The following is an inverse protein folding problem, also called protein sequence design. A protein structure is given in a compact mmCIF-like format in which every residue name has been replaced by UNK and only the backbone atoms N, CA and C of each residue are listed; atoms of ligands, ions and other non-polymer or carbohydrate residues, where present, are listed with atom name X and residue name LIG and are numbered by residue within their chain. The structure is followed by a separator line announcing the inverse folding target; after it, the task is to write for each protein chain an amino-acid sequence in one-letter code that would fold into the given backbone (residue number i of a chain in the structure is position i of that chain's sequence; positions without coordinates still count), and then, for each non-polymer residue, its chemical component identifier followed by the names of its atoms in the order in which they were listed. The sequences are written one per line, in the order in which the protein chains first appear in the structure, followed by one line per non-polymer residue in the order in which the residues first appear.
data_IF_260165978641
#
_entry.id   IF_260165978641
#
_cell.length_a   1.000
_cell.length_b   1.000
_cell.length_c   1.000
_cell.angle_alpha   90.00
_cell.angle_beta   90.00
_cell.angle_gamma   90.00
#
_symmetry.space_group_name_H-M   'P 1'
#
loop_
_entity.id
_entity.type
_entity.pdbx_description
1 polymer ?
#
# COMPACT_ATOMS: atom_id res chain seq x y z
N UNK A 1 36.53 -24.96 69.40
CA UNK A 1 36.83 -25.33 68.05
C UNK A 1 35.83 -25.67 66.75
N UNK A 2 34.26 -26.37 67.42
CA UNK A 2 33.49 -26.76 66.46
C UNK A 2 32.65 -25.25 65.60
N UNK A 3 32.16 -24.46 66.56
CA UNK A 3 31.77 -23.52 65.36
C UNK A 3 32.93 -22.71 64.40
N UNK A 4 33.94 -22.32 64.80
CA UNK A 4 35.23 -22.42 63.54
C UNK A 4 34.72 -23.43 62.34
N UNK A 5 35.05 -24.28 62.76
CA UNK A 5 34.87 -25.52 61.75
C UNK A 5 33.74 -25.51 60.85
N UNK A 6 32.59 -25.19 61.34
CA UNK A 6 31.24 -25.11 61.06
C UNK A 6 30.72 -23.93 59.88
N UNK A 7 31.44 -22.86 60.35
CA UNK A 7 31.27 -21.35 59.77
C UNK A 7 32.28 -21.48 58.23
N UNK A 8 33.20 -22.16 58.44
CA UNK A 8 34.01 -22.65 57.34
C UNK A 8 33.77 -23.12 56.39
N UNK A 9 32.74 -24.34 56.63
CA UNK A 9 32.21 -25.27 55.78
C UNK A 9 30.89 -24.68 55.06
N UNK A 10 30.13 -23.54 55.65
CA UNK A 10 29.03 -22.46 55.29
C UNK A 10 29.53 -21.35 54.52
N UNK A 11 30.51 -20.99 54.63
CA UNK A 11 31.46 -20.23 53.76
C UNK A 11 32.07 -20.68 52.63
N UNK A 12 32.62 -22.06 52.34
CA UNK A 12 32.98 -22.65 51.61
C UNK A 12 31.82 -23.38 51.05
N UNK A 13 30.57 -23.45 50.94
CA UNK A 13 29.00 -23.71 50.28
C UNK A 13 29.21 -22.80 49.70
N UNK A 14 28.92 -21.55 50.32
CA UNK A 14 28.41 -20.36 49.20
C UNK A 14 29.80 -20.08 48.29
N UNK A 15 30.84 -19.98 48.91
CA UNK A 15 31.76 -19.89 47.82
C UNK A 15 31.85 -20.84 46.09
N UNK A 16 31.74 -22.19 46.62
CA UNK A 16 31.76 -23.09 45.75
C UNK A 16 30.55 -23.14 44.69
N UNK A 17 28.41 -22.58 45.47
CA UNK A 17 28.07 -22.73 45.15
C UNK A 17 28.10 -21.19 43.85
N UNK A 18 28.24 -19.88 44.44
CA UNK A 18 28.57 -18.89 43.85
C UNK A 18 29.90 -18.78 42.55
N UNK A 19 30.78 -19.79 42.74
CA UNK A 19 31.50 -20.11 41.63
C UNK A 19 31.63 -20.68 40.58
N UNK A 20 30.62 -22.01 41.00
CA UNK A 20 30.17 -22.79 39.82
C UNK A 20 29.29 -22.14 39.55
N UNK A 21 28.27 -21.19 39.58
CA UNK A 21 27.23 -20.70 38.94
C UNK A 21 28.00 -19.50 37.76
N UNK A 22 29.64 -19.33 37.89
CA UNK A 22 30.51 -18.51 36.92
C UNK A 22 30.46 -17.12 37.00
N UNK A 23 30.16 -16.80 38.87
CA UNK A 23 30.61 -15.28 39.04
C UNK A 23 32.64 -15.30 39.35
N UNK A 24 32.30 -13.87 39.16
CA UNK A 24 33.50 -13.70 39.15
C UNK A 24 34.11 -13.42 40.95
N UNK A 25 35.84 -13.75 41.35
CA UNK A 25 35.89 -13.22 42.70
C UNK A 25 35.45 -11.75 43.43
N UNK A 26 35.22 -10.82 42.43
CA UNK A 26 34.84 -10.01 43.02
C UNK A 26 33.51 -9.76 43.21
N UNK A 27 32.73 -10.27 42.68
CA UNK A 27 31.31 -10.49 42.22
C UNK A 27 31.09 -11.19 44.00
N UNK A 28 31.94 -12.46 43.39
CA UNK A 28 31.21 -13.51 45.06
C UNK A 28 31.46 -13.02 46.10
N UNK A 29 32.41 -12.12 46.78
CA UNK A 29 32.99 -11.18 47.50
C UNK A 29 31.37 -10.34 48.19
N UNK A 30 31.10 -9.67 46.62
CA UNK A 30 30.10 -8.47 46.89
C UNK A 30 28.76 -9.33 47.17
N UNK A 31 28.23 -10.83 46.86
CA UNK A 31 27.02 -11.04 46.60
C UNK A 31 27.00 -12.05 48.09
N UNK A 32 28.25 -12.49 48.89
CA UNK A 32 28.54 -12.91 49.94
C UNK A 32 27.76 -11.95 50.60
N UNK A 33 28.89 -10.74 50.85
CA UNK A 33 28.70 -9.69 52.17
C UNK A 33 27.35 -9.53 51.92
N UNK A 34 26.63 -9.02 50.66
CA UNK A 34 24.91 -8.48 50.84
C UNK A 34 23.94 -9.51 50.73
N UNK A 35 24.06 -10.41 50.56
CA UNK A 35 22.63 -11.32 50.51
C UNK A 35 22.48 -12.48 51.23
N UNK A 36 24.21 -12.83 51.70
CA UNK A 36 24.27 -13.79 52.78
C UNK A 36 25.22 -13.41 54.50
N UNK A 37 25.29 -11.76 54.32
CA UNK A 37 25.98 -11.64 55.61
C UNK A 37 26.75 -12.44 55.79
N UNK A 38 27.81 -12.58 54.71
CA UNK A 38 29.22 -13.49 54.78
C UNK A 38 30.59 -12.69 54.45
N UNK A 39 31.33 -12.06 55.41
CA UNK A 39 32.58 -11.65 55.27
C UNK A 39 33.57 -12.67 54.92
N UNK A 40 34.52 -12.23 53.84
CA UNK A 40 35.00 -13.56 52.85
C UNK A 40 36.00 -12.49 52.42
N UNK A 41 37.29 -13.18 53.06
CA UNK A 41 38.72 -12.54 52.30
C UNK A 41 39.00 -12.87 50.62
N UNK A 42 39.87 -12.52 49.99
CA UNK A 42 39.96 -12.81 48.65
C UNK A 42 40.98 -14.01 48.28
N UNK A 43 41.77 -14.16 49.71
CA UNK A 43 42.41 -15.95 49.39
C UNK A 43 42.11 -16.62 49.58
N UNK A 44 40.47 -16.27 50.86
CA UNK A 44 39.81 -17.45 51.10
C UNK A 44 38.77 -17.71 49.78
N UNK A 45 38.30 -16.88 49.48
CA UNK A 45 37.54 -17.05 47.50
C UNK A 45 38.55 -17.62 46.54
N UNK A 46 39.82 -17.00 46.60
CA UNK A 46 40.81 -17.98 46.21
C UNK A 46 41.33 -19.28 46.15
N UNK A 47 41.24 -19.62 47.15
CA UNK A 47 41.56 -21.21 47.83
C UNK A 47 40.87 -21.97 47.64
N UNK A 48 39.22 -21.60 47.30
CA UNK A 48 38.70 -22.67 47.08
C UNK A 48 38.10 -22.62 45.64
N UNK A 49 37.88 -21.46 44.57
CA UNK A 49 38.03 -21.22 43.62
C UNK A 49 38.77 -21.72 42.46
N UNK A 50 39.76 -21.96 42.98
CA UNK A 50 40.94 -22.58 41.96
C UNK A 50 40.76 -24.37 42.12
N UNK A 51 39.99 -24.47 43.00
CA UNK A 51 39.47 -26.08 42.99
C UNK A 51 38.38 -26.38 42.05
N UNK A 52 37.53 -25.24 41.65
CA UNK A 52 36.76 -25.41 40.67
C UNK A 52 36.43 -25.14 39.06
N UNK A 53 36.87 -26.06 38.47
CA UNK A 53 36.76 -25.79 36.71
C UNK A 53 35.51 -24.93 36.65
N UNK A 54 35.24 -23.96 35.97
CA UNK A 54 34.01 -23.41 35.51
C UNK A 54 34.21 -23.27 34.59
N UNK A 55 33.81 -24.31 33.60
CA UNK A 55 33.36 -24.37 32.17
C UNK A 55 32.26 -23.24 31.94
N UNK A 56 32.78 -21.90 31.73
CA UNK A 56 31.37 -21.35 30.86
C UNK A 56 31.07 -21.73 30.14
N UNK A 57 29.89 -22.45 30.14
CA UNK A 57 28.86 -22.52 28.88
C UNK A 57 28.19 -21.41 28.85
N UNK A 58 28.57 -20.63 27.46
CA UNK A 58 28.49 -19.98 27.06
C UNK A 58 26.58 -19.84 26.18
N UNK A 59 26.30 -21.64 26.20
CA UNK A 59 24.85 -21.71 25.84
C UNK A 59 24.26 -22.80 27.26
N UNK A 60 22.87 -22.60 26.94
CA UNK A 60 22.08 -23.66 28.13
C UNK A 60 22.11 -24.97 27.10
N UNK A 61 22.16 -26.00 27.67
CA UNK A 61 21.72 -27.36 27.40
C UNK A 61 20.74 -27.71 25.97
N UNK A 62 19.88 -27.11 25.77
CA UNK A 62 18.80 -26.78 24.93
C UNK A 62 19.31 -25.91 23.75
N UNK A 63 20.11 -24.94 23.75
CA UNK A 63 20.78 -24.10 22.91
C UNK A 63 21.99 -24.83 22.28
N UNK A 64 22.58 -25.69 23.05
CA UNK A 64 23.83 -26.43 22.53
C UNK A 64 23.31 -27.72 21.77
N UNK A 65 22.30 -28.29 21.64
CA UNK A 65 21.75 -29.25 21.44
C UNK A 65 20.98 -28.72 20.16
N UNK A 66 20.24 -28.01 19.61
CA UNK A 66 19.93 -27.04 18.94
C UNK A 66 21.10 -26.21 18.13
N UNK A 67 22.19 -25.81 18.96
CA UNK A 67 23.79 -25.35 17.55
C UNK A 67 24.02 -26.63 17.21
N UNK A 68 23.92 -27.52 17.96
CA UNK A 68 24.80 -29.13 17.82
C UNK A 68 23.88 -30.13 16.17
N UNK A 69 22.86 -29.85 16.95
CA UNK A 69 21.56 -30.55 15.98
C UNK A 69 21.37 -29.69 14.48
N UNK A 70 21.38 -28.26 14.20
CA UNK A 70 21.53 -27.47 13.30
C UNK A 70 22.97 -27.34 11.94
N UNK A 71 24.27 -27.90 13.70
CA UNK A 71 25.19 -28.11 12.88
C UNK A 71 25.98 -29.09 12.24
N UNK A 72 24.80 -30.19 12.34
CA UNK A 72 25.02 -31.33 11.86
C UNK A 72 24.41 -31.72 10.41
N UNK A 73 23.38 -30.46 10.59
CA UNK A 73 22.78 -31.17 9.18
C UNK A 73 22.67 -29.93 8.30
N UNK A 74 23.44 -28.86 8.41
CA UNK A 74 24.00 -27.41 7.59
C UNK A 74 25.23 -27.62 7.30
N UNK A 75 25.38 -27.12 5.85
CA UNK A 75 26.34 -27.40 4.75
C UNK A 75 27.28 -26.02 5.04
N UNK A 76 26.52 -24.94 4.95
CA UNK A 76 27.34 -23.73 4.99
C UNK A 76 27.11 -22.84 6.45
N UNK A 77 28.72 -23.15 7.14
CA UNK A 77 28.82 -22.62 8.54
C UNK A 77 28.38 -21.54 8.59
N UNK A 78 29.11 -20.40 7.88
CA UNK A 78 28.80 -18.86 7.93
C UNK A 78 27.41 -18.75 7.78
N UNK A 79 26.64 -18.97 6.95
CA UNK A 79 25.38 -18.54 7.34
C UNK A 79 24.81 -19.23 8.25
N UNK A 80 24.49 -20.53 8.80
CA UNK A 80 24.07 -20.87 9.73
C UNK A 80 24.83 -20.10 11.02
N UNK A 81 25.59 -19.64 11.10
CA UNK A 81 26.41 -18.92 12.48
C UNK A 81 25.75 -17.07 12.26
N UNK A 82 25.26 -16.33 11.10
CA UNK A 82 24.32 -15.39 10.79
C UNK A 82 23.22 -15.81 11.22
N UNK A 83 22.14 -16.98 10.68
CA UNK A 83 21.22 -16.86 11.45
C UNK A 83 20.92 -17.20 12.47
N UNK A 84 21.91 -18.09 13.84
CA UNK A 84 21.73 -18.35 14.86
C UNK A 84 21.97 -16.64 16.04
N UNK A 85 23.09 -15.62 15.14
CA UNK A 85 23.40 -15.34 15.59
C UNK A 85 21.87 -13.58 15.81
N UNK A 86 21.22 -13.59 14.76
CA UNK A 86 20.51 -12.45 14.20
C UNK A 86 19.02 -13.51 15.34
N UNK A 87 18.73 -14.63 15.02
CA UNK A 87 17.22 -14.87 15.17
C UNK A 87 17.40 -15.22 17.28
N UNK A 88 18.81 -15.89 17.68
CA UNK A 88 18.68 -16.20 18.93
C UNK A 88 19.86 -15.32 19.80
N UNK A 89 20.18 -14.32 19.51
CA UNK A 89 21.11 -13.51 19.83
C UNK A 89 22.47 -14.12 20.14
N UNK A 90 22.58 -15.29 19.84
CA UNK A 90 23.58 -16.01 20.63
C UNK A 90 25.01 -15.54 20.57
N UNK A 91 25.38 -14.72 19.40
CA UNK A 91 26.91 -13.95 19.29
C UNK A 91 28.07 -15.47 18.95
N UNK A 92 27.73 -16.57 18.60
CA UNK A 92 28.72 -17.59 17.78
C UNK A 92 29.45 -17.19 16.57
N UNK A 93 30.40 -17.58 17.04
CA UNK A 93 31.48 -16.92 16.03
C UNK A 93 32.12 -18.59 15.60
N UNK A 94 32.39 -18.62 14.24
CA UNK A 94 33.19 -19.90 13.49
C UNK A 94 34.04 -20.88 14.31
N UNK A 95 35.06 -20.41 15.08
CA UNK A 95 35.52 -21.44 15.78
C UNK A 95 34.92 -21.89 16.83
N UNK A 96 33.81 -21.34 17.11
CA UNK A 96 33.51 -21.33 18.82
C UNK A 96 32.50 -22.97 18.26
N UNK A 97 31.37 -22.59 17.41
CA UNK A 97 30.58 -23.32 16.78
C UNK A 97 31.19 -25.02 16.38
N UNK A 98 32.34 -24.54 15.74
CA UNK A 98 33.57 -25.85 15.74
C UNK A 98 33.86 -26.74 16.43
N UNK A 99 34.59 -25.98 17.45
CA UNK A 99 34.81 -26.17 18.82
C UNK A 99 33.65 -27.02 19.44
N UNK A 100 32.96 -26.52 20.00
CA UNK A 100 31.38 -27.02 20.20
C UNK A 100 30.96 -28.45 19.70
N UNK A 101 31.32 -28.30 18.10
CA UNK A 101 30.33 -29.83 17.38
C UNK A 101 31.87 -30.90 18.15
N UNK A 102 33.17 -30.61 17.69
CA UNK A 102 34.42 -31.09 17.78
C UNK A 102 34.21 -32.05 19.53
N UNK A 103 33.97 -30.89 20.34
CA UNK A 103 33.75 -31.22 21.73
C UNK A 103 32.42 -32.49 21.93
N UNK A 104 31.83 -32.20 20.99
CA UNK A 104 30.50 -33.19 21.55
C UNK A 104 30.50 -34.44 20.19
N UNK A 105 31.42 -34.79 19.51
CA UNK A 105 31.57 -35.78 18.60
C UNK A 105 30.63 -35.43 17.55
N UNK A 106 30.65 -34.73 16.75
CA UNK A 106 29.06 -34.06 15.95
C UNK A 106 30.28 -33.64 14.68
N UNK A 107 30.04 -34.69 13.67
CA UNK A 107 30.34 -34.03 12.14
C UNK A 107 29.13 -33.75 11.10
N UNK A 108 29.45 -33.21 10.16
CA UNK A 108 28.48 -32.45 9.16
C UNK A 108 28.57 -34.19 8.57
N UNK A 109 26.77 -34.06 7.94
CA UNK A 109 26.33 -34.73 6.93
C UNK A 109 26.66 -34.59 5.93
N UNK A 110 27.34 -35.67 4.92
CA UNK A 110 27.61 -35.60 4.16
C UNK A 110 26.58 -35.59 2.79
N UNK A 111 26.28 -34.42 2.20
CA UNK A 111 25.10 -34.57 1.15
C UNK A 111 25.66 -33.15 0.31
N UNK A 112 24.82 -33.42 -0.83
CA UNK A 112 24.84 -32.56 -1.92
C UNK A 112 25.02 -31.46 -2.06
N UNK A 113 25.58 -30.73 -2.30
CA UNK A 113 25.66 -28.43 -2.29
C UNK A 113 24.26 -27.99 -2.63
N UNK A 114 23.58 -28.52 -3.25
CA UNK A 114 22.24 -27.93 -3.64
C UNK A 114 21.04 -28.06 -2.47
N UNK A 115 21.01 -29.35 -1.80
CA UNK A 115 19.86 -29.66 -1.03
C UNK A 115 20.46 -29.17 0.70
N UNK A 116 19.62 -27.96 1.20
CA UNK A 116 18.86 -27.95 1.96
C UNK A 116 18.23 -26.42 2.42
N UNK A 117 17.44 -26.00 3.02
CA UNK A 117 16.54 -25.41 3.00
C UNK A 117 17.00 -24.61 4.86
N UNK A 118 16.70 -24.01 5.07
CA UNK A 118 17.31 -22.32 6.62
C UNK A 118 16.61 -22.99 7.80
N UNK A 119 15.63 -24.05 7.60
CA UNK A 119 14.52 -23.53 8.62
C UNK A 119 13.69 -25.01 9.31
N UNK A 120 13.78 -25.47 10.44
CA UNK A 120 13.22 -26.17 11.21
C UNK A 120 11.50 -25.99 11.09
N UNK A 121 10.97 -27.30 11.57
CA UNK A 121 9.44 -27.39 11.37
C UNK A 121 8.89 -26.18 12.09
N UNK A 122 9.43 -25.69 13.59
CA UNK A 122 8.77 -24.65 13.80
C UNK A 122 8.43 -23.25 13.50
N UNK A 123 9.65 -23.36 12.70
CA UNK A 123 10.17 -22.11 11.89
C UNK A 123 8.89 -21.79 10.50
N UNK A 124 8.52 -23.11 10.05
CA UNK A 124 7.14 -22.94 8.85
C UNK A 124 5.97 -22.73 9.37
N UNK A 125 5.84 -22.74 10.86
CA UNK A 125 4.48 -22.58 11.46
C UNK A 125 4.34 -20.91 11.84
N UNK A 126 5.45 -20.31 12.25
CA UNK A 126 5.53 -18.79 12.47
C UNK A 126 6.11 -18.25 11.37
N UNK A 127 6.45 -18.43 10.07
CA UNK A 127 6.26 -18.23 8.98
C UNK A 127 4.84 -17.63 8.13
N UNK A 128 3.98 -18.81 8.59
CA UNK A 128 2.48 -18.83 8.45
C UNK A 128 2.25 -17.93 9.11
N UNK A 129 2.15 -18.16 10.58
CA UNK A 129 1.11 -16.83 11.31
C UNK A 129 1.48 -15.37 10.63
N UNK A 130 2.94 -15.06 11.01
CA UNK A 130 3.30 -13.68 10.28
C UNK A 130 2.60 -13.27 9.19
N UNK A 131 2.35 -14.06 7.93
CA UNK A 131 1.49 -14.38 6.82
C UNK A 131 0.34 -13.77 6.83
N UNK A 132 -0.58 -14.69 7.62
CA UNK A 132 -1.60 -14.43 8.02
C UNK A 132 -1.83 -12.78 9.20
N UNK A 133 -1.18 -13.08 9.67
CA UNK A 133 -1.08 -11.16 10.55
C UNK A 133 -0.88 -10.42 9.82
N UNK A 134 -0.55 -10.57 8.43
CA UNK A 134 -0.50 -9.08 7.26
C UNK A 134 0.94 -9.01 6.89
N UNK A 135 2.13 -9.63 7.66
CA UNK A 135 3.29 -9.21 7.35
C UNK A 135 3.49 -9.78 5.55
N UNK A 136 3.93 -9.00 4.36
CA UNK A 136 4.57 -9.11 3.33
C UNK A 136 5.59 -10.42 3.44
N UNK A 137 5.56 -11.53 1.84
CA UNK A 137 6.09 -12.65 1.87
C UNK A 137 8.01 -11.52 1.64
N UNK A 138 8.53 -10.66 1.21
CA UNK A 138 9.60 -10.28 0.83
C UNK A 138 9.90 -10.21 3.47
N UNK A 139 8.96 -9.13 3.44
CA UNK A 139 9.53 -8.86 5.25
C UNK A 139 9.92 -10.61 5.68
N UNK A 140 9.22 -11.16 5.56
CA UNK A 140 9.47 -12.32 6.29
C UNK A 140 10.20 -13.13 5.66
N UNK A 141 10.92 -12.81 4.25
CA UNK A 141 11.94 -13.24 3.68
C UNK A 141 13.43 -12.81 4.51
N UNK A 142 13.23 -11.60 4.73
CA UNK A 142 14.51 -10.53 5.52
C UNK A 142 14.39 -11.10 7.02
N UNK A 143 13.48 -11.17 7.63
CA UNK A 143 13.43 -11.78 9.34
C UNK A 143 13.90 -13.06 9.39
N UNK A 144 13.78 -14.08 8.13
CA UNK A 144 14.20 -15.62 8.33
C UNK A 144 15.53 -15.60 7.19
N UNK A 145 16.20 -14.28 6.80
CA UNK A 145 17.29 -14.90 6.29
C UNK A 145 17.35 -15.22 4.62
N UNK A 146 16.14 -15.28 4.05
CA UNK A 146 16.10 -15.25 3.14
C UNK A 146 16.21 -14.96 1.94
N UNK A 147 17.06 -15.19 0.49
CA UNK A 147 18.07 -14.57 -0.17
C UNK A 147 16.69 -13.80 -1.32
N UNK A 148 15.06 -14.91 -1.25
CA UNK A 148 14.22 -14.62 -2.07
C UNK A 148 13.10 -14.40 -1.48
N UNK A 149 12.28 -14.00 -1.82
CA UNK A 149 10.54 -14.17 -1.23
C UNK A 149 9.76 -15.69 -1.56
N UNK A 150 10.73 -16.16 -2.63
CA UNK A 150 10.11 -17.37 -3.05
C UNK A 150 10.35 -18.54 -2.78
N UNK A 151 11.27 -18.39 -1.96
CA UNK A 151 11.32 -19.49 -0.23
C UNK A 151 10.00 -19.23 0.90
N UNK A 152 9.71 -18.40 1.07
CA UNK A 152 8.34 -18.11 1.36
C UNK A 152 7.34 -18.70 0.65
N UNK A 153 7.20 -18.37 -0.05
CA UNK A 153 5.55 -18.71 -1.04
C UNK A 153 6.14 -19.91 -1.35
N UNK A 154 6.95 -20.41 -1.72
CA UNK A 154 7.12 -21.95 -1.73
C UNK A 154 6.80 -23.06 -0.32
N UNK A 155 7.32 -22.30 0.25
CA UNK A 155 6.45 -22.82 2.17
C UNK A 155 5.18 -22.45 1.85
N UNK A 156 4.20 -21.46 1.69
CA UNK A 156 2.90 -21.33 1.89
C UNK A 156 2.08 -22.14 0.51
N UNK A 157 2.58 -21.96 -0.31
CA UNK A 157 2.19 -23.38 -1.37
C UNK A 157 2.25 -24.75 -0.70
N UNK A 158 3.09 -25.33 0.00
CA UNK A 158 3.51 -26.54 1.14
C UNK A 158 2.43 -26.76 2.10
N UNK A 159 2.00 -25.64 2.48
CA UNK A 159 1.16 -25.65 3.56
C UNK A 159 -0.73 -25.61 2.54
N UNK A 160 -0.91 -25.06 1.70
CA UNK A 160 -2.54 -24.99 0.88
C UNK A 160 -2.79 -23.80 1.15
N UNK A 161 -1.68 -22.65 1.57
CA UNK A 161 -2.08 -21.53 2.23
C UNK A 161 -2.29 -20.36 0.37
N UNK A 162 -3.34 -19.98 0.39
CA UNK A 162 -3.64 -19.15 -0.50
C UNK A 162 -2.95 -17.89 -0.90
N UNK A 163 -2.13 -17.79 -1.90
CA UNK A 163 -1.42 -16.17 -1.81
C UNK A 163 -2.22 -14.90 -1.88
N UNK A 164 -2.07 -14.06 -0.99
CA UNK A 164 -3.19 -12.41 -1.20
C UNK A 164 -3.14 -11.83 -2.98
N UNK A 165 -4.08 -11.90 -3.22
CA UNK A 165 -3.69 -11.13 -4.27
C UNK A 165 -3.14 -10.14 -4.21
N UNK A 166 -2.28 -9.74 -5.65
CA UNK A 166 -1.33 -8.20 -5.10
C UNK A 166 -2.49 -7.41 -5.76
N UNK A 167 -3.32 -7.76 -6.23
CA UNK A 167 -4.15 -6.83 -6.77
C UNK A 167 -5.65 -6.34 -5.51
N UNK A 168 -5.81 -7.25 -4.57
CA UNK A 168 -6.84 -7.10 -3.28
C UNK A 168 -5.85 -6.04 -2.43
N UNK A 169 -4.64 -6.57 -2.42
CA UNK A 169 -3.64 -5.64 -1.45
C UNK A 169 -3.24 -4.37 -2.02
N UNK A 170 -3.36 -3.89 -3.10
CA UNK A 170 -3.28 -2.76 -4.06
C UNK A 170 -4.69 -2.12 -4.08
N UNK A 171 -5.45 -2.82 -3.97
CA UNK A 171 -6.88 -2.26 -3.81
C UNK A 171 -7.35 -1.32 -1.92
N UNK A 172 -7.14 -2.73 -1.29
CA UNK A 172 -6.89 -2.46 0.82
C UNK A 172 -6.14 -1.20 0.89
N UNK A 173 -5.17 -0.87 0.51
CA UNK A 173 -3.76 0.26 0.75
C UNK A 173 -4.32 1.46 -0.09
N UNK A 174 -5.02 1.92 -0.56
CA UNK A 174 -4.97 3.24 -1.43
C UNK A 174 -6.03 3.98 -0.26
N UNK A 175 -5.61 5.36 -0.75
CA UNK A 175 -6.08 6.38 0.18
C UNK A 175 -7.37 7.30 -0.28
N UNK A 176 -8.02 6.01 -1.30
CA UNK A 176 -9.32 6.52 -1.42
C UNK A 176 -9.97 5.09 -1.77
N UNK A 177 -9.88 4.51 -0.28
CA UNK A 177 -11.14 3.32 -0.24
C UNK A 177 -11.87 3.61 0.24
N UNK A 178 -12.60 4.88 0.94
CA UNK A 178 -13.31 5.20 0.66
C UNK A 178 -14.52 5.80 -0.17
N UNK A 179 -13.94 6.00 -1.16
CA UNK A 179 -14.60 6.52 -2.66
C UNK A 179 -15.37 5.40 -3.53
N UNK A 180 -16.16 6.03 -3.63
CA UNK A 180 -17.54 5.16 -4.47
C UNK A 180 -17.99 5.61 -5.32
N UNK A 181 -19.18 4.54 -6.49
CA UNK A 181 -19.62 5.44 -7.84
C UNK A 181 -21.12 4.51 -7.34
N UNK A 182 -21.00 4.13 -6.74
CA UNK A 182 -22.51 3.40 -6.33
C UNK A 182 -23.59 4.62 -6.31
N UNK A 183 -23.32 5.35 -5.95
CA UNK A 183 -24.68 6.37 -5.76
C UNK A 183 -23.87 7.90 -6.03
N UNK A 184 -24.58 8.93 -6.99
CA UNK A 184 -24.59 10.28 -6.98
C UNK A 184 -24.93 11.14 -5.99
N UNK A 185 -24.51 10.85 -4.91
CA UNK A 185 -24.63 11.75 -3.70
C UNK A 185 -24.11 13.03 -3.08
N UNK A 186 -23.16 13.66 -4.33
CA UNK A 186 -22.61 15.22 -3.81
C UNK A 186 -22.27 15.39 -5.49
N UNK A 187 -22.01 16.87 -5.64
CA UNK A 187 -21.75 17.62 -6.68
C UNK A 187 -20.33 16.81 -7.10
N UNK A 188 -19.85 16.53 -6.39
CA UNK A 188 -18.16 16.39 -6.65
C UNK A 188 -18.71 15.26 -7.49
N UNK A 189 -19.05 13.95 -7.12
CA UNK A 189 -19.01 12.61 -8.25
C UNK A 189 -20.05 13.20 -9.16
N UNK A 190 -21.12 13.76 -9.15
CA UNK A 190 -21.53 14.30 -10.38
C UNK A 190 -20.81 14.62 -11.55
N UNK A 191 -20.08 15.72 -11.45
CA UNK A 191 -18.92 16.42 -12.01
C UNK A 191 -17.81 15.52 -12.32
N UNK A 192 -17.70 14.36 -11.78
CA UNK A 192 -16.79 13.73 -12.06
C UNK A 192 -16.90 12.43 -12.77
N UNK A 193 -18.34 12.52 -12.78
CA UNK A 193 -19.18 11.37 -13.67
C UNK A 193 -19.27 11.83 -15.19
N UNK A 194 -19.61 13.22 -14.58
CA UNK A 194 -19.66 13.79 -16.50
C UNK A 194 -18.53 14.26 -17.17
N UNK A 195 -17.19 14.44 -16.52
CA UNK A 195 -16.09 13.65 -17.04
C UNK A 195 -15.78 12.67 -17.48
N UNK A 196 -16.32 11.95 -16.84
CA UNK A 196 -15.98 10.54 -17.16
C UNK A 196 -16.41 9.91 -18.36
N UNK A 197 -17.59 10.52 -18.80
CA UNK A 197 -18.63 10.35 -19.50
C UNK A 197 -17.58 10.83 -20.74
N UNK A 198 -17.27 11.88 -20.95
CA UNK A 198 -16.03 12.60 -21.81
C UNK A 198 -14.76 12.48 -22.33
N UNK A 199 -14.00 12.79 -21.11
CA UNK A 199 -12.77 12.67 -21.30
C UNK A 199 -12.15 11.39 -20.18
N UNK A 200 -12.98 10.70 -20.06
CA UNK A 200 -12.60 9.82 -19.29
C UNK A 200 -12.34 8.65 -19.74
N UNK A 201 -11.82 7.18 -19.58
CA UNK A 201 -11.48 6.26 -20.15
C UNK A 201 -11.27 4.64 -18.99
N UNK A 202 -11.55 3.96 -19.59
CA UNK A 202 -11.87 2.58 -18.52
C UNK A 202 -10.91 1.84 -19.50
N UNK A 203 -9.96 0.81 -18.21
CA UNK A 203 -8.76 0.28 -18.54
C UNK A 203 -9.50 -1.13 -18.07
N UNK A 204 -10.26 -2.33 -18.70
CA UNK A 204 -10.73 -3.15 -18.09
C UNK A 204 -9.32 -4.49 -17.93
N UNK A 205 -8.92 -4.49 -18.36
CA UNK A 205 -7.46 -5.29 -18.55
C UNK A 205 -6.56 -5.12 -17.15
N UNK A 206 -6.33 -4.01 -16.70
CA UNK A 206 -5.94 -3.09 -15.27
C UNK A 206 -6.87 -2.74 -14.35
N UNK A 207 -8.18 -3.08 -14.58
CA UNK A 207 -9.22 -3.06 -13.67
C UNK A 207 -9.53 -1.52 -13.12
N UNK A 208 -9.41 -0.37 -13.84
CA UNK A 208 -9.23 0.90 -13.23
C UNK A 208 -9.86 1.59 -14.34
N UNK A 209 -10.69 2.67 -13.78
CA UNK A 209 -11.42 3.88 -14.59
C UNK A 209 -10.03 5.13 -14.58
N UNK A 210 -9.65 5.83 -15.47
CA UNK A 210 -9.00 7.50 -15.31
C UNK A 210 -9.47 8.35 -16.45
N UNK A 211 -8.90 9.81 -15.99
CA UNK A 211 -9.24 11.04 -16.94
C UNK A 211 -7.57 11.45 -16.93
N UNK A 212 -7.45 11.79 -17.97
CA UNK A 212 -6.38 12.84 -18.69
C UNK A 212 -6.84 14.26 -19.08
N UNK A 213 -6.08 14.96 -18.25
CA UNK A 213 -6.50 16.37 -19.04
C UNK A 213 -5.40 17.38 -18.98
N UNK A 214 -5.23 18.56 -19.45
CA UNK A 214 -4.47 19.65 -19.83
C UNK A 214 -4.90 20.45 -18.45
N UNK A 215 -5.90 20.74 -18.29
CA UNK A 215 -6.71 21.82 -17.46
C UNK A 215 -5.74 20.81 -15.31
N UNK A 216 -4.76 21.34 -15.10
CA UNK A 216 -4.05 20.98 -13.80
C UNK A 216 -5.38 20.99 -12.67
N UNK A 217 -6.02 22.01 -12.55
CA UNK A 217 -7.03 22.46 -11.29
C UNK A 217 -7.85 21.96 -11.31
N UNK A 218 -8.48 21.22 -12.81
CA UNK A 218 -9.75 20.05 -12.19
C UNK A 218 -8.75 18.80 -11.58
N UNK A 219 -7.81 18.81 -12.03
CA UNK A 219 -7.24 17.35 -12.14
C UNK A 219 -6.87 17.72 -10.67
N UNK A 220 -6.12 18.58 -9.79
CA UNK A 220 -6.05 18.92 -8.55
C UNK A 220 -6.99 19.04 -7.50
N UNK A 221 -8.39 19.66 -7.71
CA UNK A 221 -9.77 19.50 -7.73
C UNK A 221 -10.17 18.09 -7.07
N UNK A 222 -9.97 17.22 -8.44
CA UNK A 222 -10.06 15.39 -7.98
C UNK A 222 -9.42 14.88 -7.04
N UNK A 223 -8.24 15.13 -7.49
CA UNK A 223 -7.30 14.92 -6.42
C UNK A 223 -7.34 14.72 -4.98
N UNK A 224 -8.30 16.36 -5.05
CA UNK A 224 -8.13 16.41 -3.35
C UNK A 224 -9.41 15.33 -2.86
N UNK A 225 -10.49 15.69 -3.69
CA UNK A 225 -11.72 15.10 -3.36
C UNK A 225 -11.51 13.74 -2.89
N UNK A 226 -11.12 12.85 -4.01
CA UNK A 226 -11.30 11.46 -3.90
C UNK A 226 -9.87 11.07 -2.94
N UNK A 227 -9.15 11.87 -2.87
CA UNK A 227 -7.94 11.75 -2.06
C UNK A 227 -6.65 10.90 -2.55
N UNK A 228 -6.35 11.41 -4.07
CA UNK A 228 -5.93 10.38 -4.87
C UNK A 228 -4.63 10.94 -5.48
N UNK A 229 -3.27 10.62 -5.63
CA UNK A 229 -2.17 11.18 -6.20
C UNK A 229 -2.54 10.94 -7.92
N UNK A 230 -2.86 11.91 -8.43
CA UNK A 230 -2.51 12.48 -9.99
C UNK A 230 -1.24 12.31 -10.32
N UNK A 231 -0.78 11.89 -11.49
CA UNK A 231 0.35 11.79 -12.30
C UNK A 231 0.52 12.95 -13.49
N UNK A 232 1.56 13.52 -13.70
CA UNK A 232 2.14 14.34 -14.65
C UNK A 232 2.51 13.70 -15.64
N UNK A 233 1.84 13.58 -16.49
CA UNK A 233 2.29 12.91 -17.97
C UNK A 233 3.06 14.20 -18.91
N UNK A 234 4.60 14.12 -19.09
CA UNK A 234 5.45 14.99 -20.07
C UNK A 234 4.55 14.40 -21.25
N UNK A 235 4.70 15.64 -21.94
CA UNK A 235 4.35 15.11 -23.73
C UNK A 235 5.59 14.39 -24.29
N UNK A 236 5.24 13.76 -25.16
CA UNK A 236 5.84 12.62 -25.88
C UNK A 236 5.88 12.83 -27.21
N UNK A 237 6.59 12.82 -28.61
CA UNK A 237 6.50 13.36 -29.78
C UNK A 237 5.73 14.63 -30.07
N UNK A 238 4.89 14.77 -31.08
CA UNK A 238 4.00 15.67 -31.56
C UNK A 238 3.26 16.07 -30.61
N UNK A 239 2.68 15.50 -28.93
CA UNK A 239 2.29 16.67 -28.28
C UNK A 239 2.70 17.39 -27.78
N UNK A 240 2.19 18.66 -27.66
CA UNK A 240 2.64 19.77 -27.30
C UNK A 240 2.41 20.26 -26.02
N UNK A 241 1.57 19.69 -24.92
CA UNK A 241 0.99 20.32 -23.61
C UNK A 241 1.19 18.59 -22.36
N UNK A 242 1.59 18.86 -21.26
CA UNK A 242 1.67 18.27 -20.59
C UNK A 242 0.19 17.96 -19.92
N UNK A 243 -0.03 16.32 -19.79
CA UNK A 243 -1.45 16.41 -19.02
C UNK A 243 -1.09 15.56 -17.57
N UNK A 244 -2.20 16.05 -17.07
CA UNK A 244 -2.38 15.53 -15.63
C UNK A 244 -3.69 14.00 -15.85
N UNK A 245 -2.99 12.91 -14.80
CA UNK A 245 -3.59 11.93 -14.61
C UNK A 245 -4.21 11.56 -13.89
N UNK A 246 -5.39 10.91 -13.77
CA UNK A 246 -5.90 10.57 -12.41
C UNK A 246 -6.38 8.90 -12.36
N UNK A 247 -6.15 7.97 -12.01
CA UNK A 247 -6.50 6.44 -12.07
C UNK A 247 -6.97 6.07 -10.97
N UNK A 248 -8.76 5.47 -10.85
CA UNK A 248 -9.16 4.82 -9.68
C UNK A 248 -9.13 3.33 -9.80
N UNK A 249 -8.33 2.91 -9.52
CA UNK A 249 -8.83 1.24 -9.54
C UNK A 249 -9.59 0.59 -8.28
N UNK A 250 -10.36 -0.18 -8.84
CA UNK A 250 -11.44 -1.06 -8.17
C UNK A 250 -12.32 -1.72 -9.07
N UNK A 251 -12.77 -3.05 -8.96
CA UNK A 251 -13.97 -3.58 -9.50
C UNK A 251 -15.51 -3.29 -9.04
N UNK A 252 -15.74 -2.43 -8.32
CA UNK A 252 -16.81 -1.85 -7.64
C UNK A 252 -17.00 -0.42 -8.21
N UNK A 253 -15.69 0.24 -8.38
CA UNK A 253 -15.55 1.10 -9.24
C UNK A 253 -15.58 1.02 -10.47
N UNK A 254 -15.76 0.19 -11.02
CA UNK A 254 -15.63 -0.38 -12.74
C UNK A 254 -16.96 -0.58 -13.44
N UNK A 255 -17.87 -1.92 -12.12
CA UNK A 255 -19.05 -1.85 -12.17
C UNK A 255 -20.25 -1.00 -11.91
N UNK A 256 -19.79 0.08 -10.81
CA UNK A 256 -20.14 1.39 -11.00
C UNK A 256 -20.42 2.32 -11.95
N UNK A 257 -19.32 2.09 -12.77
CA UNK A 257 -19.06 3.34 -13.91
C UNK A 257 -19.93 2.76 -15.19
N UNK A 258 -19.73 1.39 -15.35
CA UNK A 258 -20.54 0.89 -15.95
C UNK A 258 -22.04 1.02 -16.20
N UNK A 259 -22.95 0.84 -14.58
CA UNK A 259 -23.95 1.42 -14.40
C UNK A 259 -23.94 2.61 -15.02
N UNK A 260 -23.51 3.57 -14.46
CA UNK A 260 -23.36 5.11 -15.40
C UNK A 260 -23.15 5.48 -16.08
N UNK A 261 -22.96 4.50 -17.45
CA UNK A 261 -22.88 4.68 -18.88
C UNK A 261 -21.38 5.03 -18.98
N UNK A 262 -20.26 5.00 -18.16
CA UNK A 262 -19.01 5.06 -18.79
C UNK A 262 -18.50 3.82 -19.11
N UNK A 263 -18.51 3.77 -20.40
CA UNK A 263 -18.38 2.19 -21.19
C UNK A 263 -16.33 1.95 -21.60
N UNK A 264 -16.48 0.77 -21.84
CA UNK A 264 -15.08 1.05 -22.61
C UNK A 264 -15.47 1.12 -24.33
N UNK A 265 -14.23 1.94 -25.00
CA UNK A 265 -14.72 1.97 -26.55
C UNK A 265 -15.90 3.10 -26.91
N UNK A 266 -15.91 4.16 -25.50
CA UNK A 266 -17.25 4.89 -25.78
C UNK A 266 -17.63 6.07 -26.91
N UNK A 267 -16.94 6.34 -27.43
CA UNK A 267 -16.61 7.02 -28.39
C UNK A 267 -18.03 7.31 -29.26
N UNK A 268 -18.51 5.76 -29.90
CA UNK A 268 -19.28 5.97 -30.53
C UNK A 268 -20.97 5.40 -29.91
N UNK A 269 -20.82 4.80 -28.60
CA UNK A 269 -21.91 3.83 -27.96
C UNK A 269 -22.26 4.45 -26.90
N UNK A 270 -21.67 5.80 -26.19
CA UNK A 270 -22.15 6.38 -24.78
C UNK A 270 -23.60 6.70 -25.30
N UNK A 271 -24.69 6.06 -24.10
CA UNK A 271 -26.27 6.55 -24.05
C UNK A 271 -26.47 7.74 -23.14
N UNK A 272 -25.68 8.08 -22.05
CA UNK A 272 -26.27 8.98 -21.10
C UNK A 272 -26.06 7.87 -19.77
N UNK A 273 -25.53 8.59 -18.82
CA UNK A 273 -25.77 8.16 -17.38
C UNK A 273 -27.28 7.64 -17.08
N UNK A 274 -27.73 6.07 -16.57
CA UNK A 274 -28.76 5.94 -15.85
C UNK A 274 -29.18 6.50 -14.45
N UNK A 275 -29.38 7.40 -13.99
CA UNK A 275 -30.14 8.43 -12.78
C UNK A 275 -30.96 7.80 -12.20
N UNK A 276 -31.12 7.74 -11.13
CA UNK A 276 -32.16 7.80 -10.40
C UNK A 276 -32.76 9.03 -9.83
N UNK A 277 -33.86 8.95 -9.26
CA UNK A 277 -34.59 10.02 -8.76
C UNK A 277 -33.88 10.88 -7.76
N UNK A 278 -33.38 10.14 -6.85
CA UNK A 278 -32.33 10.71 -6.21
C UNK A 278 -30.98 11.70 -6.78
N UNK A 279 -30.94 11.24 -7.72
CA UNK A 279 -29.18 11.09 -8.41
C UNK A 279 -29.40 12.25 -9.38
N UNK A 280 -30.93 12.37 -9.97
CA UNK A 280 -31.11 13.29 -10.88
C UNK A 280 -31.12 15.07 -10.38
N UNK A 281 -31.07 15.09 -9.05
CA UNK A 281 -30.74 16.32 -8.50
C UNK A 281 -29.19 17.23 -8.82
N UNK A 282 -28.09 16.37 -9.36
CA UNK A 282 -27.12 16.65 -9.71
C UNK A 282 -27.12 16.66 -10.78
N UNK A 283 -27.75 16.68 -11.62
CA UNK A 283 -27.86 16.67 -12.89
C UNK A 283 -27.04 18.10 -14.02
N UNK A 284 -27.27 19.04 -12.83
CA UNK A 284 -26.08 20.54 -12.91
C UNK A 284 -24.96 20.13 -13.33
N UNK A 285 -24.61 19.45 -12.35
CA UNK A 285 -23.23 19.00 -11.64
C UNK A 285 -22.17 18.11 -12.79
N UNK A 286 -23.25 17.46 -13.15
CA UNK A 286 -23.02 16.05 -14.06
C UNK A 286 -22.76 16.93 -15.79
N UNK A 287 -23.57 17.62 -15.88
CA UNK A 287 -24.12 18.67 -17.27
C UNK A 287 -22.45 19.57 -17.26
N UNK A 288 -22.16 20.29 -16.05
CA UNK A 288 -20.86 20.74 -15.84
C UNK A 288 -19.94 19.85 -16.33
N UNK A 289 -19.81 18.86 -16.21
CA UNK A 289 -18.61 18.08 -16.26
C UNK A 289 -18.23 17.75 -17.63
N UNK A 290 -19.65 17.22 -18.27
CA UNK A 290 -19.92 17.04 -19.71
C UNK A 290 -19.18 18.15 -20.69
N UNK A 291 -19.79 19.29 -20.26
CA UNK A 291 -19.37 20.93 -20.77
C UNK A 291 -18.19 20.69 -20.69
N UNK A 292 -17.49 20.96 -19.70
CA UNK A 292 -16.54 20.76 -18.93
C UNK A 292 -14.69 19.95 -20.25
N UNK A 293 -15.75 18.78 -20.58
CA UNK A 293 -14.74 17.98 -21.25
C UNK A 293 -14.93 17.94 -22.72
N UNK A 294 -16.26 17.67 -23.24
CA UNK A 294 -16.35 17.70 -24.61
C UNK A 294 -16.99 19.22 -24.96
N UNK A 295 -17.42 19.96 -24.04
CA UNK A 295 -17.72 21.14 -24.57
C UNK A 295 -17.01 22.54 -24.81
N UNK A 296 -17.89 23.83 -25.25
CA UNK A 296 -16.62 24.92 -25.44
C UNK A 296 -17.80 26.24 -25.04
N UNK A 297 -16.98 26.99 -24.76
CA UNK A 297 -17.25 28.40 -24.33
C UNK A 297 -16.32 29.47 -24.94
N UNK A 298 -17.06 30.06 -25.79
CA UNK A 298 -16.60 31.10 -26.77
C UNK A 298 -16.15 32.36 -25.35
N UNK A 299 -14.91 32.83 -25.84
CA UNK A 299 -13.61 33.34 -25.35
C UNK A 299 -14.63 34.93 -24.49
N UNK A 300 -15.69 35.34 -25.50
CA UNK A 300 -16.55 36.59 -24.84
C UNK A 300 -17.61 35.94 -24.27
N UNK A 301 -18.21 34.48 -23.99
CA UNK A 301 -19.10 33.82 -23.42
C UNK A 301 -20.32 34.09 -24.10
N UNK A 302 -20.32 34.35 -25.34
CA UNK A 302 -21.87 34.97 -26.18
C UNK A 302 -21.94 33.72 -26.54
N UNK A 303 -21.67 32.08 -26.78
CA UNK A 303 -21.54 31.29 -27.31
C UNK A 303 -21.15 30.12 -26.84
N UNK A 304 -21.85 29.05 -26.65
CA UNK A 304 -21.10 27.70 -26.21
C UNK A 304 -21.97 26.27 -27.28
N UNK A 305 -20.93 25.32 -27.28
CA UNK A 305 -21.49 24.04 -27.54
C UNK A 305 -21.26 22.77 -26.52
N UNK A 306 -21.56 21.78 -26.91
CA UNK A 306 -21.66 20.74 -26.54
C UNK A 306 -21.17 19.34 -27.78
N UNK A 307 -20.02 18.73 -27.74
CA UNK A 307 -19.92 17.48 -29.08
C UNK A 307 -20.08 16.36 -28.34
N UNK A 308 -20.73 15.47 -29.56
CA UNK A 308 -19.94 13.83 -29.78
C UNK A 308 -20.22 13.15 -30.32
N UNK A 309 -19.53 12.35 -30.61
CA UNK A 309 -19.78 11.10 -31.95
C UNK A 309 -21.45 10.30 -31.41
N UNK A 310 -21.37 10.09 -30.53
CA UNK A 310 -22.62 9.42 -29.99
C UNK A 310 -24.01 10.18 -29.95
N UNK A 311 -24.92 9.96 -31.05
CA UNK A 311 -26.04 10.83 -30.84
C UNK A 311 -27.16 10.11 -29.72
N UNK A 312 -27.14 9.09 -29.41
CA UNK A 312 -27.36 8.56 -27.84
C UNK A 312 -27.39 9.26 -26.93
N UNK A 313 -25.45 9.85 -26.51
CA UNK A 313 -25.33 10.95 -25.75
C UNK A 313 -25.95 12.13 -25.87
N UNK A 314 -25.70 12.80 -27.40
CA UNK A 314 -26.09 14.31 -27.29
C UNK A 314 -27.97 13.89 -27.03
N UNK A 315 -28.26 13.14 -27.52
CA UNK A 315 -29.67 13.56 -27.21
C UNK A 315 -30.28 13.22 -25.61
N UNK A 316 -29.56 12.83 -25.06
CA UNK A 316 -29.76 12.73 -23.91
C UNK A 316 -29.03 14.18 -23.33
N UNK A 317 -27.96 14.87 -23.92
CA UNK A 317 -27.50 15.87 -23.24
C UNK A 317 -28.94 16.94 -23.50
N UNK A 318 -29.38 16.77 -24.63
CA UNK A 318 -30.55 17.88 -25.07
C UNK A 318 -32.06 17.55 -24.31
N UNK A 319 -32.34 16.50 -23.92
CA UNK A 319 -33.07 16.41 -22.86
C UNK A 319 -32.87 17.28 -21.33
N UNK A 320 -31.72 16.42 -21.11
CA UNK A 320 -31.37 16.96 -19.88
C UNK A 320 -31.16 18.38 -19.65
N UNK A 321 -30.32 19.37 -20.59
CA UNK A 321 -30.36 20.64 -20.84
C UNK A 321 -31.72 21.16 -20.96
N UNK A 322 -32.88 20.85 -21.30
CA UNK A 322 -34.27 21.30 -21.73
C UNK A 322 -35.29 20.87 -20.24
N UNK A 323 -34.49 20.10 -19.27
CA UNK A 323 -35.00 19.75 -17.91
C UNK A 323 -34.68 21.01 -17.04
N UNK A 324 -33.50 21.38 -17.27
CA UNK A 324 -33.12 22.32 -16.35
C UNK A 324 -33.39 23.97 -17.22
N UNK A 325 -33.97 23.63 -17.66
CA UNK A 325 -34.45 25.39 -18.59
C UNK A 325 -33.81 25.91 -19.70
N UNK A 326 -32.97 24.82 -20.45
CA UNK A 326 -32.67 25.30 -21.36
C UNK A 326 -33.48 25.24 -22.79
N UNK A 327 -33.74 26.72 -23.91
CA UNK A 327 -35.15 26.72 -24.78
C UNK A 327 -34.59 26.56 -25.97
N UNK A 328 -35.03 26.10 -26.75
CA UNK A 328 -34.55 25.92 -28.57
C UNK A 328 -33.32 25.78 -29.01
N UNK A 329 -33.23 24.48 -28.28
CA UNK A 329 -31.57 24.16 -28.57
C UNK A 329 -31.98 22.89 -29.70
N UNK A 330 -31.12 22.78 -30.04
CA UNK A 330 -31.25 21.61 -31.55
C UNK A 330 -29.95 20.60 -31.63
N UNK A 331 -29.83 20.12 -32.31
CA UNK A 331 -29.22 19.10 -32.41
C UNK A 331 -28.98 19.23 -33.65
N UNK A 332 -27.88 19.34 -34.05
CA UNK A 332 -27.02 19.33 -35.62
C UNK A 332 -25.92 18.45 -35.64
N UNK A 333 -25.69 18.14 -37.03
CA UNK A 333 -24.96 16.73 -37.63
C UNK A 333 -23.94 17.68 -38.60
N UNK A 334 -22.18 17.78 -38.19
CA UNK A 334 -21.11 18.60 -39.02
C UNK A 334 -20.73 16.75 -39.20
N UNK A 335 -20.42 16.87 -40.78
CA UNK A 335 -19.71 15.56 -41.60
C UNK A 335 -18.16 16.13 -41.56
N UNK A 336 -17.61 15.01 -40.98
CA UNK A 336 -15.78 14.97 -40.86
C UNK A 336 -15.26 14.22 -41.73
N UNK A 337 -13.88 13.59 -41.90
CA UNK A 337 -13.09 12.72 -42.92
C UNK A 337 -13.52 11.46 -41.46
N UNK A 338 -14.02 11.55 -40.39
CA UNK A 338 -14.70 10.47 -40.10
C UNK A 338 -16.08 9.83 -39.37
N UNK A 339 -16.71 9.72 -38.78
CA UNK A 339 -18.01 9.69 -38.64
C UNK A 339 -19.13 10.61 -38.58
N UNK A 340 -18.54 11.87 -38.53
CA UNK A 340 -18.99 12.91 -38.34
C UNK A 340 -18.98 13.43 -36.54
N UNK A 341 -20.19 14.17 -36.44
CA UNK A 341 -20.23 14.83 -35.14
C UNK A 341 -21.14 15.36 -34.92
N UNK A 342 -22.07 15.01 -33.49
CA UNK A 342 -23.59 15.70 -33.78
C UNK A 342 -23.11 17.01 -32.39
N UNK A 343 -24.08 18.22 -32.64
CA UNK A 343 -23.63 19.36 -31.74
C UNK A 343 -24.80 19.60 -31.18
N UNK A 344 -24.96 20.20 -30.13
CA UNK A 344 -25.63 21.03 -29.28
C UNK A 344 -24.63 22.46 -29.59
N UNK A 345 -25.51 23.37 -30.35
CA UNK A 345 -25.17 24.60 -30.22
C UNK A 345 -25.86 26.14 -30.06
N UNK A 346 -25.93 26.88 -28.81
CA UNK A 346 -26.61 27.97 -28.77
C UNK A 346 -25.86 29.22 -28.28
N UNK A 347 -26.08 30.44 -29.19
CA UNK A 347 -25.88 31.91 -28.48
C UNK A 347 -26.94 32.39 -28.34
N UNK A 348 -27.92 32.19 -27.42
CA UNK A 348 -29.40 33.11 -26.95
C UNK A 348 -28.81 33.14 -25.11
N UNK A 349 -28.86 34.49 -25.62
CA UNK A 349 -29.05 35.37 -24.25
C UNK A 349 -28.92 34.77 -23.06
N UNK A 350 -30.70 34.02 -23.13
CA UNK A 350 -31.29 33.50 -21.90
C UNK A 350 -30.72 31.91 -21.76
N UNK A 351 -30.33 31.06 -22.85
CA UNK A 351 -29.82 29.87 -22.27
C UNK A 351 -28.20 30.14 -21.51
N UNK A 352 -27.49 30.92 -21.98
CA UNK A 352 -26.46 31.52 -21.60
C UNK A 352 -26.75 32.20 -20.22
N UNK A 353 -27.71 32.63 -20.34
CA UNK A 353 -27.86 32.77 -18.30
C UNK A 353 -28.12 31.28 -17.90
N UNK A 354 -29.01 30.85 -18.49
CA UNK A 354 -29.07 29.19 -17.93
C UNK A 354 -27.79 29.06 -17.66
N UNK A 355 -27.24 28.56 -18.41
CA UNK A 355 -25.68 28.00 -18.61
C UNK A 355 -25.06 28.93 -16.95
N UNK A 356 -25.06 29.90 -17.19
CA UNK A 356 -24.21 30.51 -15.94
C UNK A 356 -24.87 30.21 -14.54
N UNK A 357 -26.39 30.22 -14.38
CA UNK A 357 -27.00 30.43 -12.78
C UNK A 357 -27.05 29.19 -12.88
N UNK A 358 -27.16 27.67 -13.33
CA UNK A 358 -27.78 26.38 -12.96
C UNK A 358 -26.43 25.63 -13.37
N UNK A 359 -25.83 25.82 -14.01
CA UNK A 359 -24.49 25.16 -14.42
C UNK A 359 -23.37 25.40 -13.63
N UNK A 360 -22.80 26.16 -13.90
CA UNK A 360 -21.38 27.12 -13.62
C UNK A 360 -21.95 28.87 -12.46
N UNK A 361 -22.98 27.81 -11.37
CA UNK A 361 -23.24 29.02 -10.70
C UNK A 361 -22.34 29.48 -9.79
N UNK A 362 -21.11 28.26 -9.61
CA UNK A 362 -20.09 28.76 -8.43
C UNK A 362 -18.47 28.35 -9.08
N UNK A 363 -17.73 28.99 -8.22
CA UNK A 363 -15.93 28.78 -8.63
C UNK A 363 -15.89 26.93 -8.49
N UNK A 364 -15.82 26.01 -9.73
CA UNK A 364 -16.10 24.68 -9.19
C UNK A 364 -15.62 24.09 -10.55
N UNK A 365 -14.77 22.93 -10.37
CA UNK A 365 -14.26 22.32 -11.41
C UNK A 365 -13.27 23.08 -12.44
N UNK A 366 -13.58 23.55 -13.82
CA UNK A 366 -12.68 23.97 -14.67
C UNK A 366 -12.96 25.32 -15.12
N UNK A 367 -12.05 26.49 -13.82
CA UNK A 367 -11.99 27.67 -13.75
C UNK A 367 -11.86 28.34 -14.99
N UNK A 368 -11.12 27.98 -16.21
CA UNK A 368 -11.01 28.50 -17.37
C UNK A 368 -12.59 29.27 -17.50
N UNK A 369 -13.40 28.02 -18.09
CA UNK A 369 -14.45 28.20 -18.22
C UNK A 369 -15.68 28.93 -17.37
N UNK A 370 -15.65 28.86 -16.18
CA UNK A 370 -16.67 29.10 -15.32
C UNK A 370 -15.94 31.39 -15.56
N UNK A 371 -14.65 31.59 -15.32
CA UNK A 371 -14.05 32.87 -15.68
C UNK A 371 -14.69 33.67 -16.75
N UNK A 372 -14.72 32.92 -18.17
CA UNK A 372 -15.10 32.96 -19.44
C UNK A 372 -16.95 33.80 -18.81
N UNK A 373 -17.39 33.02 -18.38
CA UNK A 373 -18.83 33.27 -18.24
C UNK A 373 -18.70 34.63 -16.98
N UNK A 374 -18.25 34.74 -16.53
CA UNK A 374 -18.21 35.88 -15.12
C UNK A 374 -17.30 37.04 -15.34
N UNK A 375 -16.16 36.89 -16.59
CA UNK A 375 -15.31 38.08 -16.33
C UNK A 375 -16.12 39.42 -17.61
N UNK A 376 -17.03 39.13 -17.47
CA UNK A 376 -18.33 40.25 -18.46
C UNK A 376 -18.55 41.14 -17.42
N UNK A 377 -18.39 40.93 -15.74
CA UNK A 377 -19.12 42.06 -15.04
C UNK A 377 -17.93 42.93 -14.25
N UNK A 378 -16.95 42.47 -14.62
CA UNK A 378 -16.21 43.46 -13.92
C UNK A 378 -15.38 44.39 -14.73
N UNK A 379 -15.58 44.25 -15.84
CA UNK A 379 -15.50 45.27 -17.45
C UNK A 379 -16.46 46.25 -17.88
N UNK A 380 -17.79 46.49 -17.02
CA UNK A 380 -19.24 47.33 -16.57
C UNK A 380 -19.11 48.26 -15.48
N UNK A 381 -18.39 47.86 -14.43
CA UNK A 381 -18.35 48.73 -13.14
C UNK A 381 -16.80 49.59 -13.42
#
# INVERSE_FOLDING_TARGET
MEAINILINKNAKIIYKLRSEGYTIREIKKIAKEKYKIYVTEKEVRSIAIKIKTGNNKYSDIDKMRILYLYHNYYDTHKLIEYLNRKYAYNITYNSIVDLAHKNGVKKKTQNMYSISFVDRSDEREIIELYKSGYSSNKIAELYGYKTRNSILQKLQKFNIKRRDCNEIKTKNKSYVNFSLEKIDCEEKAYFLGLLLTDGYVNLERGYIGIDLTDKDVIEFLSEYINIKYKEIQPTGKAKLTKYRITVYGREILEDAQRLGVVYGKTYTTKGPLLTEAESKFINYILRGIIDGDGWIRKDAGEFFICSASFDFIKWCEKSMIDIGFENIKISFISNEYNGIYIIRTASKYNLEVLKQNIYDKPFGMMRKYDRLYQKDVQRL
#
